data_IF_798840814235
#
_entry.id   IF_798840814235
#
_cell.length_a   1.000
_cell.length_b   1.000
_cell.length_c   1.000
_cell.angle_alpha   90.00
_cell.angle_beta   90.00
_cell.angle_gamma   90.00
#
_symmetry.space_group_name_H-M   'P 1'
#
loop_
_entity.id
_entity.type
_entity.pdbx_description
1 polymer ?
#
# COMPACT_ATOMS: atom_id res chain seq x y z
N UNK A 1 10.51 -60.83 13.87
CA UNK A 1 10.35 -60.68 15.44
C UNK A 1 11.08 -59.96 16.07
N UNK A 2 10.43 -58.45 15.95
CA UNK A 2 10.98 -57.08 17.19
C UNK A 2 12.36 -56.80 16.71
N UNK A 3 12.27 -55.39 16.09
CA UNK A 3 12.31 -54.37 16.23
C UNK A 3 13.40 -53.01 16.15
N UNK A 4 13.91 -52.75 15.06
CA UNK A 4 14.81 -51.77 15.53
C UNK A 4 14.04 -50.42 15.15
N UNK A 5 13.99 -49.50 17.06
CA UNK A 5 13.62 -48.40 17.30
C UNK A 5 14.44 -47.51 16.64
N UNK A 6 13.33 -46.87 15.72
CA UNK A 6 14.02 -45.59 15.15
C UNK A 6 13.87 -44.37 16.12
N UNK A 7 15.13 -44.03 16.46
CA UNK A 7 15.39 -42.76 17.61
C UNK A 7 15.05 -41.42 16.75
N UNK A 8 13.37 -41.31 16.66
CA UNK A 8 13.77 -39.91 15.45
C UNK A 8 13.33 -38.48 16.43
N UNK A 9 14.53 -38.75 17.31
CA UNK A 9 14.68 -37.06 17.94
C UNK A 9 14.84 -36.14 16.62
N UNK A 10 13.71 -35.74 16.35
CA UNK A 10 13.15 -34.48 15.69
C UNK A 10 13.45 -33.74 16.98
N UNK A 11 14.80 -32.89 16.50
CA UNK A 11 14.71 -31.84 17.20
C UNK A 11 13.33 -30.73 17.11
N UNK A 12 12.73 -30.52 18.35
CA UNK A 12 11.71 -29.65 18.60
C UNK A 12 12.65 -28.13 18.02
N UNK A 13 12.12 -27.10 17.12
CA UNK A 13 12.61 -25.99 17.06
C UNK A 13 11.34 -25.22 17.94
N UNK A 14 11.72 -24.73 18.53
CA UNK A 14 10.64 -23.67 19.76
C UNK A 14 10.16 -22.41 18.97
N UNK A 15 9.62 -22.64 18.40
CA UNK A 15 9.05 -21.59 17.33
C UNK A 15 7.45 -21.82 17.48
N UNK A 16 6.58 -22.04 18.19
CA UNK A 16 5.21 -22.06 18.76
C UNK A 16 5.15 -20.76 19.41
N UNK A 17 4.34 -19.88 18.70
CA UNK A 17 3.51 -18.45 19.51
C UNK A 17 3.29 -18.62 20.73
N UNK A 18 3.86 -18.19 22.07
CA UNK A 18 3.02 -18.41 23.08
C UNK A 18 1.67 -17.99 23.69
N UNK A 19 1.19 -17.57 22.19
CA UNK A 19 -0.55 -17.06 22.45
C UNK A 19 -1.17 -17.91 21.60
N UNK A 20 -1.36 -18.01 20.49
CA UNK A 20 -2.29 -18.91 18.99
C UNK A 20 -1.61 -20.02 19.32
N UNK A 21 -0.24 -20.78 20.11
CA UNK A 21 -0.13 -21.92 20.04
C UNK A 21 0.39 -22.50 18.90
N UNK A 22 0.60 -21.68 17.26
CA UNK A 22 0.47 -22.22 16.28
C UNK A 22 1.85 -21.46 15.89
N UNK A 23 2.46 -22.16 14.06
CA UNK A 23 3.83 -21.82 13.76
C UNK A 23 4.02 -20.12 13.96
N UNK A 24 4.69 -19.90 14.27
CA UNK A 24 4.95 -18.28 14.48
C UNK A 24 5.81 -17.52 12.87
N UNK A 25 4.34 -16.51 12.97
CA UNK A 25 4.32 -15.82 12.02
C UNK A 25 5.12 -14.47 12.47
N UNK A 26 6.11 -14.25 11.92
CA UNK A 26 7.04 -13.10 12.76
C UNK A 26 7.61 -13.20 13.32
N UNK A 27 8.21 -14.26 14.34
CA UNK A 27 8.27 -14.13 15.69
C UNK A 27 9.07 -13.12 16.54
N UNK A 28 8.84 -12.43 17.52
CA UNK A 28 9.06 -11.50 17.90
C UNK A 28 9.66 -12.23 19.55
N UNK A 29 11.23 -12.34 20.07
CA UNK A 29 11.55 -13.61 20.86
C UNK A 29 11.84 -12.18 22.01
N UNK A 30 10.84 -12.16 23.12
CA UNK A 30 11.24 -11.02 24.06
C UNK A 30 12.35 -11.39 24.98
N UNK A 31 12.64 -10.15 25.72
CA UNK A 31 14.19 -10.18 26.52
C UNK A 31 14.44 -11.55 27.54
N UNK A 32 13.16 -12.04 28.30
CA UNK A 32 12.51 -13.13 28.99
C UNK A 32 13.00 -14.21 28.01
N UNK A 33 12.86 -14.79 27.04
CA UNK A 33 12.96 -15.79 25.93
C UNK A 33 11.91 -16.43 25.48
N UNK A 34 10.54 -15.49 25.90
CA UNK A 34 9.33 -15.67 25.27
C UNK A 34 8.88 -15.52 23.94
N UNK A 35 8.41 -16.20 22.75
CA UNK A 35 8.04 -16.09 21.64
C UNK A 35 6.58 -16.06 21.18
N UNK A 36 6.84 -14.99 20.47
CA UNK A 36 5.02 -14.76 20.41
C UNK A 36 5.60 -13.94 18.78
N UNK A 37 4.29 -14.71 17.81
CA UNK A 37 3.84 -13.68 16.26
C UNK A 37 3.49 -12.03 16.99
N UNK A 38 3.90 -11.53 16.42
CA UNK A 38 4.21 -9.80 16.48
C UNK A 38 2.68 -9.38 15.98
N UNK A 39 1.32 -10.07 15.58
CA UNK A 39 0.04 -9.33 15.66
C UNK A 39 -0.44 -10.02 17.09
N UNK A 40 -0.27 -11.43 17.54
CA UNK A 40 -0.60 -11.68 18.37
C UNK A 40 -0.41 -10.90 19.86
N UNK A 41 1.42 -10.50 20.04
CA UNK A 41 1.55 -9.85 20.91
C UNK A 41 1.08 -8.45 20.66
N UNK A 42 1.34 -7.92 19.75
CA UNK A 42 0.08 -6.58 19.67
C UNK A 42 -1.26 -6.67 20.09
N UNK A 43 -1.86 -7.75 19.72
CA UNK A 43 -3.50 -7.52 19.96
C UNK A 43 -3.36 -8.13 21.57
N UNK A 44 -2.57 -8.83 22.09
CA UNK A 44 -2.35 -8.83 24.13
C UNK A 44 -2.52 -7.54 24.54
N UNK A 45 -1.58 -7.15 23.85
CA UNK A 45 -1.37 -5.58 24.77
C UNK A 45 -2.47 -4.41 24.05
N UNK A 46 -3.11 -4.89 23.33
CA UNK A 46 -4.58 -3.98 23.08
C UNK A 46 -5.91 -4.32 23.73
N UNK A 47 -6.34 -5.79 23.43
CA UNK A 47 -7.25 -6.64 24.11
C UNK A 47 -7.91 -5.94 25.55
N UNK A 48 -6.83 -6.18 26.29
CA UNK A 48 -7.05 -6.61 28.01
C UNK A 48 -6.22 -4.93 28.36
N UNK A 49 -7.85 -4.33 29.02
CA UNK A 49 -7.40 -3.26 29.97
C UNK A 49 -7.47 -3.82 31.52
N UNK A 50 -6.52 -4.50 31.05
CA UNK A 50 -5.59 -5.16 32.54
C UNK A 50 -4.25 -3.61 32.99
N UNK A 51 -5.08 -3.01 33.61
CA UNK A 51 -4.30 -2.32 34.20
C UNK A 51 -2.91 -1.49 33.75
N UNK A 52 -2.78 -0.92 33.13
CA UNK A 52 -1.71 -0.34 32.23
C UNK A 52 -0.45 -0.84 32.43
N UNK A 53 0.13 -0.88 33.72
CA UNK A 53 1.28 -2.16 33.78
C UNK A 53 1.45 -3.76 33.40
N UNK A 54 0.09 -4.01 32.65
CA UNK A 54 0.22 -5.45 32.36
C UNK A 54 0.41 -5.71 31.00
N UNK A 55 0.23 -4.19 30.23
CA UNK A 55 0.68 -4.30 28.58
C UNK A 55 1.86 -4.32 28.22
N UNK A 56 2.87 -3.76 29.42
CA UNK A 56 4.48 -4.06 29.31
C UNK A 56 4.90 -5.56 30.13
N UNK A 57 4.26 -6.33 30.12
CA UNK A 57 4.33 -7.67 30.68
C UNK A 57 4.08 -8.58 30.09
N UNK A 58 5.13 -9.52 29.54
CA UNK A 58 4.81 -11.09 29.11
C UNK A 58 3.87 -11.76 29.53
N UNK A 59 2.84 -12.11 28.39
CA UNK A 59 1.87 -13.09 28.47
C UNK A 59 2.39 -14.30 29.54
N UNK A 60 3.43 -14.67 29.45
CA UNK A 60 3.95 -15.57 29.84
C UNK A 60 3.88 -15.71 31.37
N UNK A 61 5.33 -15.02 31.67
CA UNK A 61 6.09 -14.80 32.67
C UNK A 61 5.84 -13.77 33.56
N UNK A 62 5.15 -12.75 33.07
CA UNK A 62 5.14 -11.37 33.29
C UNK A 62 6.69 -10.28 33.87
N UNK A 63 7.49 -11.14 33.41
CA UNK A 63 8.34 -10.09 32.83
C UNK A 63 8.18 -8.81 32.02
N UNK A 64 9.15 -7.81 32.41
CA UNK A 64 9.28 -6.39 31.70
C UNK A 64 9.27 -6.16 30.33
N UNK A 65 8.57 -5.94 29.35
CA UNK A 65 8.74 -5.87 27.97
C UNK A 65 8.84 -4.36 27.97
N UNK A 66 10.42 -4.06 27.36
CA UNK A 66 10.41 -2.58 26.30
C UNK A 66 9.73 -2.20 25.25
N UNK A 67 9.86 -1.01 25.41
CA UNK A 67 8.81 -0.81 24.02
C UNK A 67 9.58 -1.13 23.00
N UNK A 68 8.75 -1.23 21.84
CA UNK A 68 8.83 -1.67 20.54
C UNK A 68 9.69 -0.23 19.87
N UNK A 69 10.70 -0.29 19.02
CA UNK A 69 11.42 0.54 17.70
C UNK A 69 10.44 1.14 17.20
N UNK A 70 9.23 1.22 17.08
CA UNK A 70 7.74 1.83 16.31
C UNK A 70 7.50 2.74 17.32
N UNK A 71 7.05 1.95 18.44
CA UNK A 71 6.93 2.81 19.67
C UNK A 71 7.28 4.21 20.15
N UNK A 72 8.81 3.53 20.20
CA UNK A 72 9.82 5.00 20.52
C UNK A 72 9.84 5.90 19.17
N UNK A 73 9.84 5.39 18.21
CA UNK A 73 9.82 6.32 17.01
C UNK A 73 9.01 6.95 16.81
N UNK A 74 7.55 6.70 16.89
CA UNK A 74 6.27 7.30 17.43
C UNK A 74 6.32 8.65 18.12
N UNK A 75 6.62 8.23 19.44
CA UNK A 75 6.89 8.92 20.60
C UNK A 75 7.92 9.90 20.05
N UNK A 76 9.15 9.72 19.49
CA UNK A 76 10.24 11.05 19.37
C UNK A 76 9.83 11.96 18.16
N UNK A 77 9.16 11.55 17.31
CA UNK A 77 8.70 11.92 15.95
C UNK A 77 7.72 13.22 16.60
N UNK A 78 6.67 12.51 17.66
CA UNK A 78 5.21 13.51 18.00
C UNK A 78 5.72 14.85 19.16
N UNK A 79 6.97 14.40 20.00
CA UNK A 79 7.91 15.55 20.50
C UNK A 79 8.74 16.21 19.66
N UNK A 80 9.15 16.11 18.53
CA UNK A 80 9.64 17.08 17.80
C UNK A 80 8.51 18.13 16.89
N UNK A 81 7.39 17.02 16.20
CA UNK A 81 6.33 17.95 15.96
C UNK A 81 5.53 19.19 16.96
N UNK A 82 5.69 18.17 17.98
CA UNK A 82 5.51 19.25 19.07
C UNK A 82 6.33 20.30 19.35
N UNK A 83 7.63 20.07 19.47
CA UNK A 83 8.73 21.28 19.21
C UNK A 83 8.44 22.37 18.20
N UNK A 84 8.31 21.76 16.81
CA UNK A 84 8.23 22.60 15.91
C UNK A 84 7.22 23.64 15.84
N UNK A 85 6.25 23.20 16.15
CA UNK A 85 4.62 23.96 16.52
C UNK A 85 5.09 25.07 17.75
N UNK A 86 5.87 24.66 18.23
CA UNK A 86 5.91 25.44 19.41
C UNK A 86 7.27 26.58 18.86
N UNK A 87 7.76 26.10 18.41
CA UNK A 87 9.36 26.94 17.58
C UNK A 87 8.03 27.93 16.77
N UNK A 88 7.43 27.98 15.71
CA UNK A 88 6.70 28.32 15.36
C UNK A 88 5.48 29.23 15.30
N UNK A 89 5.20 29.04 17.10
CA UNK A 89 3.84 29.69 17.83
C UNK A 89 2.63 29.49 17.30
N UNK A 90 2.57 28.21 16.62
CA UNK A 90 1.08 27.48 16.36
C UNK A 90 0.56 27.30 17.60
N UNK A 91 0.89 27.03 18.70
CA UNK A 91 0.65 26.58 20.20
C UNK A 91 -0.91 26.54 20.46
N UNK A 92 -1.87 27.70 19.23
CA UNK A 92 -3.27 27.70 19.81
C UNK A 92 -4.02 27.19 19.13
N UNK A 93 -3.32 26.13 18.07
CA UNK A 93 -4.35 26.03 16.66
C UNK A 93 -5.11 24.37 17.13
N UNK A 94 -6.13 23.56 16.78
CA UNK A 94 -6.41 22.40 17.12
C UNK A 94 -5.53 21.42 17.04
N UNK A 95 -5.00 21.87 15.58
CA UNK A 95 -3.74 20.50 15.10
C UNK A 95 -2.41 20.17 16.43
N UNK A 96 -2.20 22.07 16.68
CA UNK A 96 -1.25 21.57 18.31
C UNK A 96 -1.87 21.09 19.78
N UNK A 97 -3.10 21.31 19.68
CA UNK A 97 -4.07 20.46 20.51
C UNK A 97 -4.16 18.64 20.68
N UNK A 98 -4.32 18.77 19.02
CA UNK A 98 -4.25 17.00 18.83
C UNK A 98 -2.73 16.53 19.24
N UNK A 99 -1.83 17.21 18.54
CA UNK A 99 -0.48 16.65 18.59
C UNK A 99 -0.42 16.21 20.45
N UNK A 100 -0.29 16.79 21.04
CA UNK A 100 -0.40 16.75 22.55
C UNK A 100 -1.16 16.05 22.81
N UNK A 101 -2.29 15.68 22.66
CA UNK A 101 -3.23 14.50 23.48
C UNK A 101 -3.09 13.06 22.69
N UNK A 102 -2.51 13.24 21.63
CA UNK A 102 -1.82 12.05 21.05
C UNK A 102 -0.61 11.72 21.56
N UNK A 103 0.23 12.62 21.77
CA UNK A 103 1.79 12.42 22.98
C UNK A 103 1.81 11.87 24.04
N UNK A 104 0.32 12.56 24.92
CA UNK A 104 0.61 11.90 26.26
C UNK A 104 -0.20 10.51 26.07
N UNK A 105 -0.87 9.62 24.75
CA UNK A 105 -0.90 8.22 24.38
C UNK A 105 -0.02 7.56 24.27
N UNK A 106 1.50 8.35 23.13
CA UNK A 106 2.21 7.50 23.10
C UNK A 106 3.54 7.63 24.42
N UNK A 107 3.23 8.36 25.23
CA UNK A 107 3.97 8.16 26.57
C UNK A 107 3.19 7.22 27.48
N UNK A 108 1.94 7.57 27.35
CA UNK A 108 1.33 6.36 28.39
C UNK A 108 1.69 4.99 27.92
N UNK A 109 1.60 4.79 26.65
CA UNK A 109 2.15 3.10 25.93
C UNK A 109 4.02 3.05 26.47
N UNK A 110 4.64 3.96 26.00
CA UNK A 110 6.04 3.62 26.23
C UNK A 110 6.37 2.85 27.56
N UNK A 111 5.48 4.32 28.44
CA UNK A 111 5.74 4.11 30.00
C UNK A 111 6.79 5.09 30.62
N UNK A 112 6.20 5.87 31.50
CA UNK A 112 7.18 6.83 32.32
C UNK A 112 8.42 6.29 32.98
N UNK A 113 8.89 5.26 32.89
CA UNK A 113 9.66 4.35 33.58
C UNK A 113 10.90 3.96 32.74
N UNK A 114 10.54 4.45 30.99
CA UNK A 114 11.19 4.27 30.14
C UNK A 114 12.41 5.18 29.97
N UNK A 115 13.66 4.68 30.11
CA UNK A 115 15.00 4.91 30.02
C UNK A 115 15.88 6.27 28.72
N UNK A 116 15.04 6.32 27.76
CA UNK A 116 14.88 6.75 26.91
C UNK A 116 16.26 6.30 25.75
N UNK A 117 16.37 4.83 25.74
CA UNK A 117 17.14 4.12 25.00
C UNK A 117 16.80 2.48 25.04
N UNK A 118 16.00 2.12 25.93
CA UNK A 118 15.75 0.80 25.64
C UNK A 118 14.57 0.38 24.55
N UNK A 119 15.11 -0.48 23.65
CA UNK A 119 14.22 -1.25 22.69
C UNK A 119 14.05 -2.59 22.87
N UNK A 120 13.01 -2.96 22.59
CA UNK A 120 12.40 -4.09 22.04
C UNK A 120 13.66 -4.71 21.31
N UNK A 121 14.91 -5.25 20.79
CA UNK A 121 14.98 -5.63 19.60
C UNK A 121 13.51 -6.34 18.73
N UNK A 122 14.66 -5.71 17.34
CA UNK A 122 14.03 -6.11 16.49
C UNK A 122 14.90 -7.46 15.65
N UNK A 123 14.26 -8.33 15.24
CA UNK A 123 14.90 -9.77 14.91
C UNK A 123 15.52 -9.13 13.22
N UNK A 124 14.96 -7.91 13.12
CA UNK A 124 14.87 -7.29 11.47
C UNK A 124 15.81 -5.88 11.80
N UNK A 125 17.11 -6.05 12.62
CA UNK A 125 17.68 -4.21 12.51
C UNK A 125 18.18 -3.67 11.18
N UNK A 126 17.69 -4.49 10.25
CA UNK A 126 18.10 -3.07 9.28
C UNK A 126 17.38 -1.54 9.12
N UNK A 127 17.94 -0.51 8.81
CA UNK A 127 17.54 0.46 9.21
C UNK A 127 16.71 0.68 7.46
N UNK A 128 15.59 1.01 7.46
CA UNK A 128 14.80 1.26 6.58
C UNK A 128 15.28 2.00 5.36
N UNK A 129 15.14 1.62 4.06
CA UNK A 129 15.83 2.21 2.65
C UNK A 129 15.24 3.75 2.79
N UNK A 130 15.92 4.80 2.23
CA UNK A 130 15.11 5.93 2.45
C UNK A 130 15.20 6.05 0.80
N UNK A 131 13.91 6.34 0.22
CA UNK A 131 14.04 6.48 -1.47
C UNK A 131 14.42 7.92 -1.48
N UNK A 132 15.04 8.00 -2.55
CA UNK A 132 15.85 9.74 -2.92
C UNK A 132 14.65 10.37 -3.17
N UNK A 133 14.63 11.96 -3.20
CA UNK A 133 13.19 12.52 -4.13
C UNK A 133 12.70 12.40 -5.48
N UNK A 134 13.73 12.27 -6.70
CA UNK A 134 13.17 11.63 -7.42
C UNK A 134 12.33 10.39 -7.81
N UNK A 135 12.40 9.47 -6.66
CA UNK A 135 11.72 8.51 -6.58
C UNK A 135 10.60 8.71 -6.08
N UNK A 136 10.86 9.56 -4.92
CA UNK A 136 9.02 10.08 -4.47
C UNK A 136 8.54 10.74 -5.47
N UNK A 137 8.81 11.72 -6.16
CA UNK A 137 8.05 12.35 -7.19
C UNK A 137 8.10 11.59 -8.31
N UNK A 138 8.60 11.10 -8.52
CA UNK A 138 8.37 9.47 -9.88
C UNK A 138 7.05 8.97 -9.06
N UNK A 139 7.10 8.26 -8.04
CA UNK A 139 5.89 7.18 -7.62
C UNK A 139 4.72 8.13 -7.58
N UNK A 140 4.90 9.68 -6.81
CA UNK A 140 3.17 10.38 -7.02
C UNK A 140 3.02 10.85 -8.37
N UNK A 141 4.01 10.71 -9.55
CA UNK A 141 3.70 10.96 -10.95
C UNK A 141 2.86 9.46 -11.86
N UNK A 142 3.08 8.75 -11.19
CA UNK A 142 2.85 7.23 -11.79
C UNK A 142 3.90 6.94 -12.59
N UNK A 143 5.35 7.18 -12.64
CA UNK A 143 6.50 7.06 -13.72
C UNK A 143 7.17 5.23 -13.55
N UNK A 144 6.53 4.39 -13.29
CA UNK A 144 6.77 3.12 -12.62
C UNK A 144 8.54 2.45 -13.54
N UNK A 145 8.95 3.29 -14.64
CA UNK A 145 10.40 3.39 -15.12
C UNK A 145 11.32 3.49 -14.50
N UNK A 146 11.67 4.69 -13.44
CA UNK A 146 12.86 4.65 -12.97
C UNK A 146 12.55 4.54 -11.57
N UNK A 147 11.26 4.04 -10.91
CA UNK A 147 10.61 3.68 -9.44
C UNK A 147 11.22 1.81 -9.87
N UNK A 148 10.99 1.15 -10.72
CA UNK A 148 11.02 -0.17 -10.94
C UNK A 148 12.86 -0.40 -11.28
N UNK A 149 13.22 0.14 -12.11
CA UNK A 149 14.71 0.21 -11.84
C UNK A 149 15.25 0.54 -11.38
N UNK A 150 15.49 1.70 -10.31
CA UNK A 150 15.83 1.75 -8.60
C UNK A 150 15.43 0.79 -7.97
N UNK A 151 14.26 -0.50 -7.27
CA UNK A 151 14.43 -1.12 -6.67
C UNK A 151 14.83 -2.28 -7.40
N UNK A 152 14.86 -2.37 -8.84
CA UNK A 152 15.92 -3.48 -9.03
C UNK A 152 17.33 -3.66 -9.00
N UNK A 153 17.45 -2.03 -8.96
CA UNK A 153 18.98 -2.12 -9.03
C UNK A 153 19.81 -2.44 -7.82
N UNK A 154 19.36 -2.82 -6.83
CA UNK A 154 20.01 -3.53 -5.64
C UNK A 154 19.10 -4.33 -4.65
N UNK A 155 18.80 -5.38 -5.28
CA UNK A 155 17.89 -7.12 -4.49
C UNK A 155 18.48 -7.33 -3.80
N UNK A 156 20.13 -6.60 -2.52
CA UNK A 156 20.24 -6.91 -1.11
C UNK A 156 19.57 -5.77 -0.19
N UNK A 157 18.92 -4.98 -0.51
CA UNK A 157 18.14 -3.75 -0.45
C UNK A 157 16.59 -3.95 -0.29
N UNK A 158 15.68 -3.54 0.82
CA UNK A 158 14.69 -3.61 0.79
C UNK A 158 14.08 -2.50 -0.14
N UNK A 159 14.16 -1.73 -1.13
CA UNK A 159 13.73 -0.79 -1.65
C UNK A 159 12.25 -0.72 -1.72
N UNK A 160 11.26 -1.56 -2.34
CA UNK A 160 10.36 -1.70 -2.22
C UNK A 160 9.20 -1.53 -1.48
N UNK A 161 9.89 -1.53 -0.02
CA UNK A 161 9.59 -1.17 1.10
C UNK A 161 10.13 0.21 1.78
N UNK A 162 10.94 0.94 0.82
CA UNK A 162 11.53 1.82 1.41
C UNK A 162 10.87 3.23 1.64
N UNK A 163 11.07 4.28 2.45
CA UNK A 163 10.29 5.31 2.69
C UNK A 163 10.80 6.68 2.64
N UNK A 164 9.79 7.56 2.13
CA UNK A 164 10.26 9.04 2.13
C UNK A 164 10.66 9.74 2.69
N UNK A 165 11.76 9.62 3.84
CA UNK A 165 12.56 10.22 4.88
C UNK A 165 13.00 9.57 5.93
N UNK A 166 14.52 9.19 6.20
CA UNK A 166 14.52 9.10 7.71
C UNK A 166 14.03 9.67 8.79
N UNK A 167 13.64 11.24 8.59
CA UNK A 167 13.73 12.23 9.83
C UNK A 167 12.14 11.91 10.28
N UNK A 168 12.10 11.27 11.62
CA UNK A 168 10.91 11.28 12.64
C UNK A 168 10.28 12.62 12.83
N UNK A 169 10.53 13.43 12.16
CA UNK A 169 9.83 15.05 12.55
C UNK A 169 8.83 14.95 11.45
N UNK A 170 9.35 14.00 10.05
CA UNK A 170 8.33 14.51 9.12
C UNK A 170 7.56 13.45 8.68
N UNK A 171 6.33 13.80 8.03
CA UNK A 171 5.63 12.68 7.97
C UNK A 171 6.00 11.24 6.66
N UNK A 172 6.80 10.22 7.57
CA UNK A 172 7.03 9.67 6.63
C UNK A 172 6.13 8.42 6.36
N UNK A 173 6.03 8.40 5.17
CA UNK A 173 5.33 7.33 3.95
C UNK A 173 6.17 6.20 3.23
N UNK A 174 5.51 4.93 3.60
CA UNK A 174 6.21 3.94 2.89
C UNK A 174 5.77 4.60 1.28
N UNK A 175 6.16 3.83 0.55
CA UNK A 175 6.49 3.65 -1.44
C UNK A 175 5.02 3.69 -1.82
N UNK A 176 4.47 2.32 -1.02
CA UNK A 176 2.81 2.17 -1.18
C UNK A 176 1.70 2.98 -0.90
N UNK A 177 2.15 3.74 0.05
CA UNK A 177 1.05 4.86 0.81
C UNK A 177 1.53 5.65 -0.15
N UNK A 178 2.70 6.65 -1.01
CA UNK A 178 3.10 7.47 -1.39
C UNK A 178 2.16 7.39 -2.68
N UNK A 179 2.21 5.93 -3.19
CA UNK A 179 1.35 5.44 -4.25
C UNK A 179 0.34 5.47 -4.46
N UNK A 180 -0.66 4.77 -3.34
CA UNK A 180 -1.78 5.42 -3.16
C UNK A 180 -2.63 6.76 -2.45
N UNK A 181 -2.11 7.46 -2.16
CA UNK A 181 -2.56 8.87 -2.09
C UNK A 181 -2.47 9.92 -3.15
N UNK A 182 -1.37 9.69 -3.97
CA UNK A 182 -1.44 10.18 -5.43
C UNK A 182 -2.36 9.47 -6.30
N UNK A 183 -2.93 8.49 -5.91
CA UNK A 183 -4.28 7.80 -6.65
C UNK A 183 -3.52 6.90 -8.17
N UNK A 184 -2.14 6.36 -7.45
CA UNK A 184 -0.76 5.49 -8.67
C UNK A 184 -1.72 4.20 -8.72
N UNK A 185 -3.25 3.44 -8.57
CA UNK A 185 -3.52 2.06 -8.90
C UNK A 185 -2.49 0.81 -9.80
N UNK A 186 -2.18 1.33 -10.74
CA UNK A 186 -1.19 0.44 -10.96
C UNK A 186 0.45 0.19 -10.78
N UNK A 187 0.75 1.09 -10.07
CA UNK A 187 1.83 1.59 -9.35
C UNK A 187 1.56 0.71 -8.24
N UNK A 188 0.74 1.17 -7.37
CA UNK A 188 0.49 0.42 -5.81
C UNK A 188 0.61 -1.13 -6.36
N UNK A 189 -0.16 -1.55 -7.73
CA UNK A 189 -0.08 -3.17 -8.07
C UNK A 189 1.11 -3.92 -8.31
N UNK A 190 1.97 -3.07 -9.29
CA UNK A 190 3.45 -3.52 -9.30
C UNK A 190 4.26 -3.52 -8.10
N UNK A 191 4.35 -2.25 -6.69
CA UNK A 191 4.82 -2.22 -5.60
C UNK A 191 4.20 -3.66 -4.66
N UNK A 192 3.34 -4.21 -4.66
CA UNK A 192 2.75 -5.32 -3.85
C UNK A 192 3.15 -6.55 -4.33
N UNK A 193 2.90 -7.15 -6.05
CA UNK A 193 3.65 -7.85 -6.59
C UNK A 193 5.12 -8.23 -6.17
N UNK A 194 6.20 -6.64 -6.08
CA UNK A 194 7.48 -7.08 -6.21
C UNK A 194 7.36 -6.95 -4.14
N UNK A 195 6.75 -7.18 -3.21
CA UNK A 195 6.78 -7.59 -1.96
C UNK A 195 6.92 -6.34 -0.94
N UNK A 196 6.28 -5.45 -1.58
CA UNK A 196 5.57 -4.25 -0.62
C UNK A 196 4.67 -4.63 0.18
N UNK A 197 5.30 -4.69 1.52
CA UNK A 197 4.00 -4.55 3.09
C UNK A 197 3.08 -3.85 2.81
N UNK A 198 1.77 -4.64 2.51
CA UNK A 198 0.90 -3.70 2.40
C UNK A 198 0.41 -3.13 4.06
N UNK A 199 0.73 -3.58 5.12
CA UNK A 199 0.62 -3.19 6.45
C UNK A 199 1.69 -2.33 7.02
N UNK A 200 2.51 -1.78 6.17
CA UNK A 200 3.87 -1.17 6.28
C UNK A 200 3.39 0.09 7.18
N UNK A 201 3.75 0.40 8.41
CA UNK A 201 3.35 1.80 9.34
C UNK A 201 4.25 2.76 9.02
N UNK A 202 3.75 4.00 8.71
CA UNK A 202 4.55 5.54 8.91
C UNK A 202 4.84 5.01 10.77
N UNK A 203 5.76 6.30 10.55
CA UNK A 203 5.86 6.66 12.17
C UNK A 203 5.39 7.03 12.96
N UNK A 204 3.50 7.62 12.51
CA UNK A 204 2.76 7.66 13.46
C UNK A 204 1.90 6.50 13.29
N UNK A 205 1.95 5.50 12.86
CA UNK A 205 1.66 3.87 13.18
C UNK A 205 0.52 3.76 12.06
N UNK A 206 0.19 4.70 10.83
CA UNK A 206 -0.37 4.99 10.01
C UNK A 206 -0.32 3.45 9.00
N UNK A 207 -1.00 2.45 8.33
CA UNK A 207 -0.93 1.74 7.40
C UNK A 207 -1.59 3.01 6.11
N UNK A 208 -0.58 2.30 5.21
CA UNK A 208 -1.30 2.64 3.38
C UNK A 208 -3.21 2.59 3.12
N UNK A 209 -3.60 1.85 4.23
CA UNK A 209 -5.35 1.68 3.81
C UNK A 209 -5.94 2.98 4.93
N UNK A 210 -4.81 3.05 6.25
CA UNK A 210 -5.60 4.40 6.71
C UNK A 210 -5.29 5.99 6.02
N UNK A 211 -3.98 5.87 5.35
CA UNK A 211 -3.65 6.80 4.57
C UNK A 211 -4.54 7.39 3.72
N UNK A 212 -5.48 6.46 2.62
CA UNK A 212 -6.54 6.72 1.90
C UNK A 212 -7.81 6.84 2.61
N UNK A 213 -8.27 6.35 3.80
CA UNK A 213 -9.28 6.87 4.65
C UNK A 213 -8.92 7.90 5.41
N UNK A 214 -9.12 8.86 4.97
CA UNK A 214 -9.05 10.85 5.65
C UNK A 214 -10.25 11.18 4.65
N UNK A 215 -10.80 12.37 5.70
CA UNK A 215 -11.82 13.40 4.79
C UNK A 215 -11.22 13.97 3.81
N UNK A 216 -10.20 14.52 3.53
CA UNK A 216 -9.74 14.97 2.34
C UNK A 216 -9.77 13.96 0.76
N UNK A 217 -8.79 12.80 1.69
CA UNK A 217 -9.00 11.82 0.38
C UNK A 217 -10.37 11.63 0.24
N UNK A 218 -11.48 11.00 0.71
CA UNK A 218 -12.86 11.01 0.62
C UNK A 218 -13.59 12.20 0.09
N UNK A 219 -12.77 13.26 0.46
CA UNK A 219 -13.68 14.68 -0.41
C UNK A 219 -12.82 14.90 -1.94
N UNK A 220 -11.98 14.19 -2.36
CA UNK A 220 -11.11 14.80 -3.07
C UNK A 220 -10.87 13.56 -4.47
N UNK A 221 -11.93 12.21 -3.93
CA UNK A 221 -12.47 11.30 -5.00
C UNK A 221 -12.34 10.19 -5.02
N UNK A 222 -12.19 8.99 -5.86
CA UNK A 222 -12.93 7.57 -5.46
C UNK A 222 -11.50 6.94 -4.54
N UNK A 223 -12.27 6.18 -3.72
CA UNK A 223 -10.96 5.54 -2.91
C UNK A 223 -11.27 4.09 -3.11
N UNK A 224 -12.21 3.70 -3.45
CA UNK A 224 -12.94 2.35 -3.70
C UNK A 224 -12.07 0.57 -4.46
N UNK A 225 -10.94 1.19 -5.79
CA UNK A 225 -10.11 0.87 -6.04
C UNK A 225 -9.19 0.05 -4.82
N UNK A 226 -8.63 1.61 -4.97
CA UNK A 226 -7.26 1.43 -3.80
C UNK A 226 -7.63 0.64 -2.71
N UNK A 227 -8.88 0.84 -1.88
CA UNK A 227 -9.05 -0.10 -0.91
C UNK A 227 -9.61 -1.60 -1.24
N UNK A 228 -9.92 -1.75 -2.20
CA UNK A 228 -10.36 -3.16 -3.03
C UNK A 228 -8.73 -3.45 -2.69
N UNK A 229 -8.09 -3.02 -3.35
CA UNK A 229 -6.17 -3.25 -3.83
C UNK A 229 -5.88 -4.23 -2.58
N UNK A 230 -6.17 -2.82 -1.64
CA UNK A 230 -4.94 -2.93 -0.15
C UNK A 230 -5.74 -4.06 1.01
N UNK A 231 -7.51 -4.41 -0.03
CA UNK A 231 -8.05 -5.64 1.17
C UNK A 231 -7.86 -6.97 0.69
N UNK A 232 -8.19 -6.93 -0.82
CA UNK A 232 -7.77 -8.21 -1.11
C UNK A 232 -5.73 -8.69 -0.97
N UNK A 233 -5.35 -7.64 -0.57
CA UNK A 233 -3.46 -8.24 -0.63
C UNK A 233 -3.43 -8.64 0.82
N UNK A 234 -4.44 -8.08 1.87
CA UNK A 234 -4.44 -8.64 2.74
C UNK A 234 -4.85 -7.57 4.32
N UNK A 235 -4.30 -6.08 3.65
CA UNK A 235 -4.84 -4.94 4.94
C UNK A 235 -5.30 -5.35 5.90
N UNK A 236 -4.78 -5.15 6.95
CA UNK A 236 -5.65 -5.39 7.98
C UNK A 236 -5.45 -4.11 8.68
N UNK A 237 -6.81 -3.62 9.67
CA UNK A 237 -7.09 -2.38 10.22
C UNK A 237 -6.85 -2.89 11.72
N UNK A 238 -5.94 -1.98 12.27
CA UNK A 238 -5.09 -2.15 13.92
C UNK A 238 -6.66 -1.50 14.75
N UNK A 239 -6.14 -2.30 15.62
CA UNK A 239 -7.12 -1.37 16.91
C UNK A 239 -6.72 -0.44 17.32
N UNK A 240 -8.04 0.43 17.50
CA UNK A 240 -7.73 2.04 18.58
C UNK A 240 -6.66 1.53 19.95
N UNK A 241 -5.38 2.47 20.05
CA UNK A 241 -5.06 2.50 20.71
C UNK A 241 -5.41 3.71 21.70
N UNK A 242 -6.30 4.11 21.83
CA UNK A 242 -7.03 5.12 22.56
C UNK A 242 -6.66 6.41 22.38
N UNK A 243 -5.59 6.44 21.36
CA UNK A 243 -4.65 7.33 21.29
C UNK A 243 -3.96 7.77 19.49
N UNK A 244 -5.01 7.18 18.20
CA UNK A 244 -4.99 7.08 17.72
C UNK A 244 -6.14 6.78 16.27
N UNK A 245 -6.57 7.86 16.79
CA UNK A 245 -7.94 7.93 15.67
C UNK A 245 -7.82 7.65 14.49
N UNK A 246 -7.12 8.19 13.58
CA UNK A 246 -7.05 8.10 12.13
C UNK A 246 -6.99 6.63 11.62
N UNK A 247 -6.58 5.72 11.81
CA UNK A 247 -6.19 4.18 11.51
C UNK A 247 -7.05 3.18 12.29
N UNK A 248 -8.17 3.36 12.85
CA UNK A 248 -8.99 2.35 13.26
C UNK A 248 -10.04 1.76 12.36
N UNK A 249 -10.51 0.71 12.00
CA UNK A 249 -11.78 0.05 11.51
C UNK A 249 -12.90 1.12 11.64
N UNK A 250 -13.39 1.21 12.72
CA UNK A 250 -14.00 2.38 12.94
C UNK A 250 -14.15 3.59 12.50
N UNK A 251 -13.02 4.18 12.76
CA UNK A 251 -12.66 5.66 11.99
C UNK A 251 -12.84 5.83 10.33
N UNK A 252 -12.19 4.46 9.94
CA UNK A 252 -12.31 4.29 7.97
C UNK A 252 -14.08 4.17 7.87
N UNK A 253 -14.82 3.48 8.50
CA UNK A 253 -16.32 3.14 8.66
C UNK A 253 -16.65 4.46 8.54
N UNK A 254 -16.43 5.27 9.84
CA UNK A 254 -17.07 6.59 10.05
C UNK A 254 -16.60 7.78 8.90
N UNK A 255 -15.55 7.70 8.32
CA UNK A 255 -15.12 8.76 7.78
C UNK A 255 -15.77 8.03 5.90
N UNK A 256 -16.14 7.15 5.74
CA UNK A 256 -16.69 6.65 4.68
C UNK A 256 -17.90 7.13 4.74
N UNK A 257 -18.70 6.51 5.80
CA UNK A 257 -20.37 6.89 5.75
C UNK A 257 -20.56 8.70 5.65
N UNK A 258 -19.69 9.29 6.30
CA UNK A 258 -19.36 11.01 6.13
C UNK A 258 -19.89 11.65 5.11
N UNK A 259 -18.81 10.84 4.19
CA UNK A 259 -18.58 11.42 2.72
C UNK A 259 -19.58 10.66 1.64
N UNK A 260 -20.40 9.96 2.09
CA UNK A 260 -21.48 9.32 1.30
C UNK A 260 -20.80 7.65 0.57
N UNK A 261 -20.34 7.24 1.17
CA UNK A 261 -19.49 6.20 0.38
C UNK A 261 -19.56 4.99 1.39
N UNK A 262 -21.72 4.73 1.48
CA UNK A 262 -22.29 3.70 2.16
C UNK A 262 -21.62 2.17 1.90
N UNK A 263 -21.76 2.02 0.61
CA UNK A 263 -21.24 0.53 -0.11
C UNK A 263 -19.77 0.00 0.45
N UNK A 264 -18.84 1.06 0.67
CA UNK A 264 -17.74 0.41 0.77
C UNK A 264 -17.22 0.89 2.36
N UNK A 265 -18.26 1.37 3.31
CA UNK A 265 -18.55 1.78 4.55
C UNK A 265 -19.33 -0.21 5.28
N UNK A 266 -19.82 -0.32 4.29
CA UNK A 266 -20.28 -1.71 4.64
C UNK A 266 -19.40 -2.81 4.44
N UNK A 267 -19.02 -2.75 3.37
CA UNK A 267 -17.82 -3.41 3.08
C UNK A 267 -16.77 -3.95 3.94
N UNK A 268 -16.29 -2.78 4.24
CA UNK A 268 -15.25 -2.64 5.32
C UNK A 268 -15.66 -3.28 6.25
N UNK A 269 -17.06 -2.91 7.20
CA UNK A 269 -17.49 -3.42 8.06
C UNK A 269 -17.91 -5.22 8.85
N UNK A 270 -17.70 -5.46 7.11
CA UNK A 270 -18.04 -7.13 7.14
C UNK A 270 -16.68 -7.83 7.00
N UNK A 271 -16.66 -8.55 7.93
CA UNK A 271 -14.91 -9.72 8.11
C UNK A 271 -14.70 -10.27 6.62
N UNK A 272 -15.22 -10.76 5.74
CA UNK A 272 -14.60 -10.76 3.74
C UNK A 272 -14.55 -9.68 3.05
N UNK A 273 -15.12 -8.43 3.87
CA UNK A 273 -14.97 -7.35 2.47
C UNK A 273 -13.77 -6.90 1.84
N UNK A 274 -13.70 -6.70 0.53
CA UNK A 274 -12.55 -6.44 -0.35
C UNK A 274 -11.77 -7.33 -0.18
N UNK A 275 -11.89 -8.99 0.69
CA UNK A 275 -10.51 -9.53 0.98
C UNK A 275 -10.87 -10.63 -0.61
N UNK A 276 -9.64 -10.76 -1.31
CA UNK A 276 -9.67 -12.67 -1.48
C UNK A 276 -10.14 -13.27 -0.81
N UNK A 277 -10.89 -14.58 -1.56
CA UNK A 277 -11.37 -15.96 -1.24
C UNK A 277 -10.85 -17.02 -1.93
N UNK A 278 -11.22 -18.02 -1.06
CA UNK A 278 -11.44 -19.36 -1.79
C UNK A 278 -12.68 -19.30 -1.41
N UNK A 279 -13.94 -20.34 -2.59
CA UNK A 279 -15.06 -20.47 -2.46
C UNK A 279 -14.27 -22.26 -2.00
N UNK A 280 -15.61 -22.23 -0.52
CA UNK A 280 -15.23 -23.45 -0.53
C UNK A 280 -17.11 -24.18 0.19
N UNK A 281 -17.55 -25.41 0.24
CA UNK A 281 -18.31 -25.83 0.48
C UNK A 281 -19.95 -25.63 -0.49
N UNK A 282 -19.56 -25.28 -1.56
CA UNK A 282 -20.60 -24.67 -2.72
C UNK A 282 -21.19 -26.09 -3.09
N UNK A 283 -21.99 -26.46 -2.62
CA UNK A 283 -23.00 -27.79 -3.21
C UNK A 283 -23.65 -27.36 -4.29
N UNK A 284 -24.59 -26.24 -4.49
CA UNK A 284 -24.99 -26.21 -5.50
C UNK A 284 -24.50 -26.62 -7.06
N UNK A 285 -23.28 -25.65 -6.71
CA UNK A 285 -22.02 -25.43 -7.93
C UNK A 285 -20.39 -26.29 -7.40
N UNK A 286 -20.26 -27.75 -7.21
CA UNK A 286 -18.95 -28.00 -6.38
C UNK A 286 -18.01 -28.17 -7.53
N UNK A 287 -18.14 -27.63 -8.71
CA UNK A 287 -16.93 -27.59 -9.84
C UNK A 287 -16.81 -26.00 -9.75
N UNK A 288 -17.20 -24.98 -8.50
CA UNK A 288 -16.25 -23.72 -8.34
C UNK A 288 -15.32 -23.80 -6.70
N UNK A 289 -15.78 -25.09 -6.11
CA UNK A 289 -14.93 -25.07 -4.92
C UNK A 289 -12.95 -25.23 -5.25
N UNK A 290 -12.38 -24.45 -4.37
CA UNK A 290 -11.27 -23.72 -4.70
C UNK A 290 -10.75 -23.11 -5.88
N UNK A 291 -11.56 -22.53 -6.01
CA UNK A 291 -11.82 -21.39 -7.41
C UNK A 291 -11.61 -20.24 -6.34
N UNK A 292 -10.78 -19.41 -6.41
CA UNK A 292 -10.65 -17.74 -6.07
C UNK A 292 -11.53 -16.67 -6.29
N UNK A 293 -11.94 -15.43 -5.38
CA UNK A 293 -12.71 -14.85 -6.22
C UNK A 293 -12.34 -13.14 -4.91
N UNK A 294 -13.00 -12.50 -5.25
CA UNK A 294 -12.91 -11.30 -4.38
C UNK A 294 -14.30 -10.52 -4.02
N UNK A 295 -14.65 -10.54 -2.48
CA UNK A 295 -15.97 -10.51 -2.11
C UNK A 295 -15.82 -8.20 -2.43
N UNK A 296 -16.35 -7.84 -3.65
CA UNK A 296 -16.41 -6.74 -4.01
C UNK A 296 -17.89 -6.12 -3.17
N UNK A 297 -18.64 -6.42 -2.67
CA UNK A 297 -19.63 -6.12 -2.11
C UNK A 297 -20.34 -7.17 -1.18
N UNK A 298 -20.75 -6.35 -0.10
CA UNK A 298 -21.58 -6.86 1.16
C UNK A 298 -22.72 -6.74 1.16
N UNK A 299 -24.04 -7.30 1.40
CA UNK A 299 -25.10 -7.36 0.86
C UNK A 299 -25.72 -7.07 3.00
N UNK A 300 -26.10 -6.36 3.45
CA UNK A 300 -26.30 -6.87 5.16
C UNK A 300 -27.33 -7.62 5.22
N UNK A 301 -28.39 -6.83 4.65
CA UNK A 301 -30.16 -7.90 4.45
C UNK A 301 -30.04 -9.47 4.68
N UNK A 302 -28.95 -9.78 3.70
CA UNK A 302 -29.09 -11.18 3.72
C UNK A 302 -28.23 -11.66 4.20
N UNK A 303 -27.23 -10.99 4.96
CA UNK A 303 -25.68 -11.28 5.08
C UNK A 303 -25.05 -12.48 4.12
N UNK A 304 -24.96 -11.67 2.76
CA UNK A 304 -23.98 -12.44 1.69
C UNK A 304 -23.40 -11.84 1.45
N UNK A 305 -22.41 -11.83 0.43
CA UNK A 305 -21.33 -11.37 -0.47
C UNK A 305 -21.48 -11.46 -2.29
N UNK A 306 -21.73 -10.25 -2.45
CA UNK A 306 -21.17 -10.40 -3.66
C UNK A 306 -19.97 -10.60 -4.14
N UNK A 307 -19.41 -11.77 -5.02
CA UNK A 307 -18.46 -12.30 -5.25
C UNK A 307 -17.69 -11.96 -6.49
N UNK A 308 -16.76 -11.77 -7.25
CA UNK A 308 -15.99 -11.91 -8.45
C UNK A 308 -15.37 -12.73 -8.71
N UNK A 309 -15.82 -13.68 -9.62
CA UNK A 309 -14.11 -14.94 -10.36
C UNK A 309 -12.92 -14.50 -10.19
N UNK A 310 -12.22 -14.85 -9.87
CA UNK A 310 -10.73 -14.50 -10.60
C UNK A 310 -10.13 -14.83 -11.88
N UNK A 311 -10.90 -15.38 -12.56
CA UNK A 311 -10.84 -16.15 -13.95
C UNK A 311 -11.50 -15.47 -15.27
N UNK A 312 -11.14 -15.36 -16.09
CA UNK A 312 -11.07 -14.62 -17.43
C UNK A 312 -12.69 -13.90 -17.51
N UNK A 313 -13.57 -15.22 -17.05
CA UNK A 313 -15.12 -14.89 -17.18
C UNK A 313 -15.23 -13.56 -16.17
N UNK A 314 -14.68 -13.35 -14.80
CA UNK A 314 -14.98 -12.61 -13.62
C UNK A 314 -16.62 -12.40 -13.79
N UNK A 315 -17.32 -13.69 -13.45
CA UNK A 315 -18.27 -14.24 -13.40
C UNK A 315 -18.77 -13.55 -11.74
N UNK A 316 -19.83 -12.82 -11.66
CA UNK A 316 -20.37 -12.73 -10.35
C UNK A 316 -21.17 -13.35 -9.67
N UNK A 317 -21.12 -14.46 -8.48
CA UNK A 317 -21.66 -14.81 -7.57
C UNK A 317 -22.18 -14.07 -6.02
N UNK A 318 -23.50 -14.26 -5.99
CA UNK A 318 -23.96 -14.26 -4.67
C UNK A 318 -23.68 -15.13 -3.41
N UNK A 319 -22.56 -15.37 -2.67
CA UNK A 319 -22.32 -16.06 -1.22
C UNK A 319 -22.50 -16.10 -0.31
N UNK A 320 -23.23 -16.96 0.33
CA UNK A 320 -22.63 -16.57 2.25
C UNK A 320 -21.54 -17.01 2.64
N UNK A 321 -21.24 -16.21 3.73
CA UNK A 321 -19.79 -16.14 4.30
C UNK A 321 -19.21 -17.32 5.02
N UNK A 322 -20.22 -18.79 5.08
CA UNK A 322 -19.94 -19.92 5.87
C UNK A 322 -19.15 -20.62 3.61
N UNK A 323 -19.64 -20.16 2.82
CA UNK A 323 -18.68 -21.15 1.45
C UNK A 323 -17.65 -19.94 1.28
N UNK A 324 -16.85 -18.90 1.78
CA UNK A 324 -15.70 -18.38 1.21
C UNK A 324 -14.57 -18.35 2.79
N UNK A 325 -13.29 -18.62 2.27
CA UNK A 325 -12.70 -18.96 2.93
C UNK A 325 -11.35 -17.88 2.66
N UNK A 326 -10.79 -17.27 3.66
CA UNK A 326 -10.53 -15.91 3.40
C UNK A 326 -8.98 -16.61 2.58
N UNK A 327 -8.56 -15.78 1.79
CA UNK A 327 -7.00 -16.25 0.93
C UNK A 327 -6.32 -15.06 0.39
N UNK A 328 -5.99 -14.37 1.19
CA UNK A 328 -5.24 -13.27 0.50
C UNK A 328 -3.92 -13.35 -0.66
N UNK A 329 -3.97 -12.11 -1.14
CA UNK A 329 -3.12 -12.10 -2.55
C UNK A 329 -1.77 -12.01 -1.64
N UNK A 330 -0.80 -12.66 -2.57
CA UNK A 330 0.61 -12.78 -1.90
C UNK A 330 1.23 -12.72 -3.20
N UNK A 331 2.93 -12.01 -3.45
CA UNK A 331 3.32 -11.90 -4.82
C UNK A 331 3.51 -13.09 -5.31
N UNK A 332 3.45 -14.46 -5.08
CA UNK A 332 3.77 -15.81 -5.57
C UNK A 332 1.77 -16.54 -5.57
N UNK A 333 0.95 -15.99 -5.31
CA UNK A 333 -0.48 -16.28 -5.63
C UNK A 333 -1.13 -14.99 -5.56
N UNK A 334 -0.86 -14.14 -6.70
CA UNK A 334 -1.58 -12.72 -6.88
C UNK A 334 -2.76 -13.10 -7.44
N UNK A 335 -3.13 -14.08 -7.92
CA UNK A 335 -4.85 -14.38 -9.07
C UNK A 335 -4.17 -13.50 -10.05
N UNK A 336 -3.50 -12.21 -10.34
CA UNK A 336 -3.35 -12.09 -11.96
C UNK A 336 -1.72 -11.49 -11.91
N UNK A 337 -1.43 -10.82 -13.46
CA UNK A 337 -0.14 -10.33 -13.21
C UNK A 337 0.01 -9.17 -14.00
N UNK A 338 0.65 -7.92 -13.72
CA UNK A 338 1.00 -6.48 -13.95
C UNK A 338 2.18 -6.60 -14.34
N UNK A 339 2.73 -6.39 -15.92
CA UNK A 339 3.69 -6.56 -16.35
C UNK A 339 3.97 -5.07 -16.69
N UNK A 340 5.31 -4.13 -16.94
CA UNK A 340 5.40 -2.64 -17.58
C UNK A 340 6.78 -3.06 -18.02
N UNK A 341 6.23 -2.74 -19.10
CA UNK A 341 6.98 -3.01 -20.55
C UNK A 341 6.69 -1.36 -21.25
N UNK A 342 7.85 -1.14 -22.53
CA UNK A 342 7.90 0.02 -23.14
C UNK A 342 6.83 0.85 -22.85
N UNK A 343 6.94 1.40 -21.73
CA UNK A 343 6.51 2.36 -20.87
C UNK A 343 4.84 2.35 -20.88
N UNK A 344 4.32 0.83 -20.48
CA UNK A 344 3.10 0.50 -20.30
C UNK A 344 2.66 -0.37 -19.54
N UNK A 345 1.75 -0.68 -18.69
CA UNK A 345 1.37 -1.96 -17.86
C UNK A 345 0.04 -2.58 -18.74
N UNK A 346 0.89 -3.85 -19.03
CA UNK A 346 0.08 -5.27 -19.17
C UNK A 346 -0.41 -5.87 -18.37
N UNK A 347 -1.92 -6.33 -17.66
CA UNK A 347 -2.24 -6.78 -17.18
C UNK A 347 -2.32 -8.28 -17.72
N UNK A 348 -2.10 -9.16 -17.15
CA UNK A 348 -2.17 -10.84 -17.45
C UNK A 348 -3.26 -11.61 -16.18
N UNK A 349 -4.28 -11.91 -16.84
CA UNK A 349 -5.35 -12.68 -16.06
C UNK A 349 -5.18 -14.22 -16.82
N UNK A 350 -5.55 -14.99 -15.62
CA UNK A 350 -5.14 -16.08 -15.51
C UNK A 350 -6.85 -17.08 -15.40
N UNK A 351 -6.86 -18.67 -16.34
CA UNK A 351 -8.27 -19.24 -15.88
C UNK A 351 -8.22 -19.63 -14.61
N UNK A 352 -7.45 -20.12 -13.77
CA UNK A 352 -6.98 -20.63 -12.07
C UNK A 352 -5.96 -19.93 -11.59
N UNK A 353 -5.83 -20.15 -10.27
CA UNK A 353 -4.87 -19.04 -9.04
C UNK A 353 -3.22 -20.00 -9.53
N UNK A 354 -3.51 -21.77 -9.93
CA UNK A 354 -2.48 -22.39 -10.38
C UNK A 354 -1.66 -21.97 -11.43
N UNK A 355 -2.49 -21.47 -12.40
CA UNK A 355 -1.80 -21.02 -13.63
C UNK A 355 -1.10 -19.97 -13.16
N UNK A 356 -1.70 -18.90 -12.48
CA UNK A 356 -1.07 -17.52 -12.30
C UNK A 356 -0.13 -17.75 -11.37
N UNK A 357 0.19 -19.05 -10.27
CA UNK A 357 1.66 -19.07 -9.51
C UNK A 357 2.47 -19.30 -10.22
N UNK A 358 1.90 -20.93 -11.27
CA UNK A 358 2.91 -21.30 -12.32
C UNK A 358 4.06 -20.11 -12.94
N UNK A 359 2.84 -19.45 -13.47
CA UNK A 359 3.54 -18.34 -14.23
C UNK A 359 4.60 -17.22 -13.49
N UNK A 360 4.22 -16.91 -12.45
CA UNK A 360 5.13 -16.58 -11.16
C UNK A 360 6.40 -17.31 -10.88
N UNK A 361 6.57 -18.17 -10.74
CA UNK A 361 7.33 -19.14 -10.51
C UNK A 361 8.33 -19.48 -12.03
N UNK A 362 7.79 -19.56 -12.72
CA UNK A 362 8.42 -19.55 -13.75
C UNK A 362 9.25 -18.20 -14.25
N UNK A 363 8.59 -17.02 -13.88
CA UNK A 363 9.41 -15.74 -13.70
C UNK A 363 10.63 -15.90 -13.12
N UNK A 364 10.65 -16.10 -11.51
CA UNK A 364 11.46 -15.65 -10.48
C UNK A 364 12.43 -17.16 -10.76
N UNK A 365 12.35 -18.11 -11.45
CA UNK A 365 13.34 -19.48 -11.88
C UNK A 365 14.24 -18.04 -12.73
N UNK A 366 13.71 -17.16 -13.86
CA UNK A 366 14.10 -16.88 -15.14
C UNK A 366 13.93 -17.75 -16.26
N UNK A 367 13.09 -18.69 -16.28
CA UNK A 367 12.27 -19.52 -17.03
C UNK A 367 11.84 -19.51 -17.68
N UNK A 368 10.93 -18.27 -17.94
CA UNK A 368 10.01 -17.97 -19.15
C UNK A 368 10.17 -16.38 -19.12
N UNK A 369 10.93 -16.37 -20.62
CA UNK A 369 10.69 -15.45 -21.88
C UNK A 369 10.39 -16.44 -22.73
N UNK A 370 9.29 -16.76 -23.18
CA UNK A 370 9.33 -16.79 -24.76
C UNK A 370 9.75 -15.49 -25.28
N UNK A 371 10.73 -15.90 -26.17
CA UNK A 371 11.20 -15.09 -27.12
C UNK A 371 10.75 -14.84 -27.97
N UNK A 372 9.37 -13.31 -27.36
CA UNK A 372 9.39 -12.42 -28.41
C UNK A 372 10.74 -11.56 -28.53
N UNK A 373 11.04 -11.40 -30.25
CA UNK A 373 12.35 -10.26 -30.04
C UNK A 373 11.94 -9.19 -29.63
N UNK A 374 12.90 -8.24 -29.35
CA UNK A 374 12.77 -7.10 -29.38
C UNK A 374 11.89 -6.23 -30.68
N UNK A 375 12.43 -7.10 -31.78
CA UNK A 375 11.87 -7.11 -33.41
C UNK A 375 10.81 -7.68 -33.51
N UNK A 376 10.08 -8.65 -33.26
CA UNK A 376 9.06 -9.12 -33.25
C UNK A 376 7.86 -8.07 -32.42
N UNK A 377 8.43 -7.55 -31.25
CA UNK A 377 7.35 -6.90 -30.84
C UNK A 377 7.36 -5.12 -31.38
N UNK A 378 8.24 -4.53 -31.58
CA UNK A 378 8.70 -3.41 -32.47
C UNK A 378 7.49 -3.66 -34.03
N UNK A 379 7.64 -4.74 -34.56
CA UNK A 379 7.28 -5.43 -35.99
C UNK A 379 5.21 -4.92 -35.48
N UNK A 380 4.72 -5.09 -34.77
CA UNK A 380 4.16 -5.38 -34.28
C UNK A 380 2.89 -3.70 -33.60
N UNK A 381 4.41 -2.98 -33.08
CA UNK A 381 4.20 -1.28 -33.27
C UNK A 381 3.58 -0.61 -34.00
N UNK A 382 4.67 -1.20 -35.08
CA UNK A 382 4.90 -0.53 -36.31
C UNK A 382 3.39 -0.76 -37.00
N UNK A 383 3.22 -2.17 -36.91
CA UNK A 383 2.02 -2.58 -37.80
C UNK A 383 0.83 -1.68 -37.08
N UNK A 384 0.44 -1.72 -36.05
CA UNK A 384 -0.22 -0.86 -35.42
C UNK A 384 -0.30 0.41 -36.04
N UNK A 385 0.38 1.17 -35.67
CA UNK A 385 0.80 2.79 -35.88
C UNK A 385 0.48 2.93 -37.52
N UNK A 386 0.65 2.17 -38.60
CA UNK A 386 0.80 1.83 -40.29
C UNK A 386 -1.03 1.58 -39.85
N UNK A 387 -1.77 0.71 -38.85
CA UNK A 387 -3.41 0.63 -39.09
C UNK A 387 -3.70 2.00 -38.97
N UNK A 388 -3.32 2.61 -37.66
CA UNK A 388 -4.24 3.87 -37.42
C UNK A 388 -3.98 4.91 -38.39
N UNK A 389 -2.88 4.71 -38.97
CA UNK A 389 -2.84 5.69 -40.35
C UNK A 389 -3.41 5.93 -41.35
N UNK A 390 -3.89 4.19 -41.59
CA UNK A 390 -4.63 4.19 -42.65
C UNK A 390 -6.23 4.34 -42.46
N UNK A 391 -6.25 3.94 -41.30
CA UNK A 391 -7.70 4.43 -40.51
C UNK A 391 -7.93 6.32 -40.20
N UNK A 392 -6.98 6.29 -40.79
CA UNK A 392 -6.79 8.39 -40.34
C UNK A 392 -7.32 8.90 -39.38
N UNK A 393 -6.45 8.10 -38.32
CA UNK A 393 -6.36 8.30 -36.90
C UNK A 393 -5.66 8.74 -36.22
N UNK A 394 -5.04 9.37 -36.94
CA UNK A 394 -3.82 10.84 -36.46
C UNK A 394 -4.16 11.23 -35.24
N UNK A 395 -3.88 11.24 -33.89
CA UNK A 395 -4.06 12.28 -33.11
C UNK A 395 -3.01 13.77 -33.41
N UNK A 396 -3.71 14.72 -34.29
CA UNK A 396 -3.65 15.85 -34.51
C UNK A 396 -3.85 17.21 -32.71
N UNK A 397 -3.55 16.39 -31.69
CA UNK A 397 -4.28 17.34 -31.28
C UNK A 397 -2.73 18.95 -31.00
N UNK A 398 -2.69 19.63 -32.34
CA UNK A 398 -2.05 20.23 -32.29
C UNK A 398 -2.81 21.81 -31.31
N UNK A 399 -2.15 22.09 -30.49
CA UNK A 399 -2.31 23.55 -29.63
C UNK A 399 -2.41 24.44 -30.94
N UNK A 400 -3.66 24.79 -30.72
CA UNK A 400 -3.88 26.02 -31.80
C UNK A 400 -3.80 27.27 -31.10
N UNK A 401 -2.82 28.37 -30.83
CA UNK A 401 -2.51 30.09 -30.68
C UNK A 401 -3.92 30.72 -31.39
N UNK A 402 -4.98 31.14 -30.76
CA UNK A 402 -6.05 31.91 -30.77
C UNK A 402 -5.51 32.70 -31.62
N UNK A 403 -5.45 33.35 -32.61
CA UNK A 403 -5.55 34.70 -33.27
C UNK A 403 -6.45 34.92 -34.41
N UNK A 404 -7.05 35.87 -34.52
CA UNK A 404 -8.89 36.41 -35.23
C UNK A 404 -7.99 36.58 -36.83
N UNK A 405 -8.49 36.40 -37.84
CA UNK A 405 -8.10 37.17 -39.26
C UNK A 405 -8.65 38.39 -39.35
N UNK A 406 -7.67 39.00 -39.75
CA UNK A 406 -8.07 40.69 -40.49
C UNK A 406 -7.21 40.62 -41.55
N UNK A 407 -7.42 40.49 -42.71
CA UNK A 407 -7.01 40.73 -44.04
C UNK A 407 -5.61 41.30 -44.33
N UNK A 408 -4.82 41.04 -45.42
CA UNK A 408 -4.41 42.00 -46.53
C UNK A 408 -4.42 41.09 -48.01
N UNK A 409 -4.93 41.72 -48.54
CA UNK A 409 -4.60 41.85 -50.34
C UNK A 409 -3.48 42.58 -50.76
N UNK A 410 -2.87 42.09 -51.63
CA UNK A 410 -2.12 42.48 -52.83
C UNK A 410 -0.94 43.37 -52.73
N UNK A 411 0.40 42.95 -52.75
CA UNK A 411 0.97 42.82 -54.12
C UNK A 411 1.72 44.31 -54.61
N UNK A 412 2.79 44.23 -54.53
CA UNK A 412 4.11 44.78 -55.45
C UNK A 412 4.93 46.27 -54.50
N UNK A 413 6.52 45.50 -54.89
CA UNK A 413 7.94 46.28 -54.66
C UNK A 413 7.79 47.14 -55.43
N UNK A 414 8.21 48.61 -55.45
CA UNK A 414 9.17 49.90 -56.04
C UNK A 414 9.43 50.12 -55.15
N UNK A 415 10.68 50.77 -55.34
CA UNK A 415 11.77 51.87 -54.60
C UNK A 415 11.71 52.85 -53.97
N UNK A 416 12.25 53.27 -53.23
CA UNK A 416 13.36 54.44 -52.71
C UNK A 416 12.60 54.93 -50.98
N UNK A 417 13.42 55.31 -50.28
CA UNK A 417 14.75 55.89 -50.42
C UNK A 417 14.57 56.99 -49.62
N UNK A 418 15.14 57.33 -47.93
CA UNK A 418 15.92 58.17 -47.09
C UNK A 418 15.50 57.42 -45.59
N UNK A 419 16.43 57.20 -44.89
CA UNK A 419 16.43 57.46 -43.88
C UNK A 419 17.11 58.77 -43.04
N UNK A 420 16.34 59.30 -42.04
CA UNK A 420 17.06 60.11 -41.08
C UNK A 420 16.53 60.02 -39.80
N UNK A 421 17.23 59.30 -38.93
CA UNK A 421 17.31 59.82 -37.04
C UNK A 421 16.69 61.21 -37.19
N UNK A 422 15.95 60.41 -35.46
CA UNK A 422 16.97 61.02 -34.66
C UNK A 422 16.24 60.10 -33.30
N UNK A 423 16.52 59.37 -32.44
CA UNK A 423 16.90 59.88 -31.21
C UNK A 423 15.81 60.49 -30.69
N UNK A 424 15.50 60.12 -28.98
CA UNK A 424 16.07 60.03 -27.82
C UNK A 424 14.79 59.61 -26.66
N UNK A 425 15.82 58.92 -25.53
CA UNK A 425 15.75 58.90 -24.60
C UNK A 425 13.92 58.53 -24.09
N UNK A 426 13.39 57.36 -23.00
CA UNK A 426 13.93 57.28 -21.61
C UNK A 426 13.37 58.36 -20.62
N UNK A 427 12.12 57.92 -20.37
CA UNK A 427 12.25 57.77 -18.67
C UNK A 427 10.63 57.59 -17.97
N UNK A 428 10.64 56.60 -17.50
CA UNK A 428 10.05 56.70 -16.05
C UNK A 428 8.49 57.56 -16.07
N UNK A 429 7.47 57.14 -15.66
CA UNK A 429 7.24 57.26 -13.79
C UNK A 429 6.63 55.73 -13.87
#
# INVERSE_FOLDING_TARGET
MTDTLHDDTAVRTDQSCGICLEDSKDPLTLPCGHSFCDGCLNEWRSRYGVREEMRRKCPICRAEIPPSKEMVTTLLGFRARKQKLEDDNETSTDHYHEVCRLLQGFEENVGADWDGVTVLPDNNDKPAVVMPDYIFKAIGRGDAKPVLKWINANRTEDRVNAVSSADTTTMTMPALAVAAVFDQLALMTLLLQLGANVDKRSFNGSTTIGFIFTSEMLANGDVTERANLLLSWGAIFFPDRGNRIECSKEYCIHVARKHGEHELADLIKSDLGGRRCEIDNLTPRPELNGKTCVANQYLPESNQYKVTLENKSKEVLVLSPENLKRRDRTPEDCGYYIEFKNGRTIRRDFDSSEECQAFVAALNKGETRPFVTEEAEAAAEQAAAELLAELGLDDSSSITPNHNGGQVKKSKKKKGGRRRRNKYLDTNE
#
